data_IF_608801928583
#
_entry.id   IF_608801928583
#
_cell.length_a   1.000
_cell.length_b   1.000
_cell.length_c   1.000
_cell.angle_alpha   90.00
_cell.angle_beta   90.00
_cell.angle_gamma   90.00
#
_symmetry.space_group_name_H-M   'P 1'
#
loop_
_entity.id
_entity.type
_entity.pdbx_description
1 polymer ?
#
# COMPACT_ATOMS: atom_id res chain seq x y z
N UNK A 1 -13.64 -13.46 -17.82
CA UNK A 1 -13.15 -12.77 -17.10
C UNK A 1 -11.31 -13.15 -16.95
N UNK A 2 -10.53 -12.06 -18.16
CA UNK A 2 -9.32 -12.17 -17.79
C UNK A 2 -8.32 -11.35 -16.97
N UNK A 3 -7.70 -12.16 -16.37
CA UNK A 3 -7.11 -11.20 -15.00
C UNK A 3 -6.48 -9.93 -15.24
N UNK A 4 -7.33 -8.93 -14.07
CA UNK A 4 -7.40 -7.56 -14.33
C UNK A 4 -6.04 -6.66 -13.88
N UNK A 5 -5.12 -7.90 -13.24
CA UNK A 5 -3.88 -7.07 -13.19
C UNK A 5 -2.91 -8.38 -12.33
N UNK A 6 -1.91 -8.99 -13.15
CA UNK A 6 -1.10 -9.84 -12.43
C UNK A 6 0.17 -8.77 -12.22
N UNK A 7 0.87 -8.82 -10.77
CA UNK A 7 2.33 -8.34 -10.89
C UNK A 7 3.14 -9.65 -10.67
N UNK A 8 4.08 -9.64 -10.95
CA UNK A 8 5.24 -10.87 -10.93
C UNK A 8 6.27 -9.70 -9.98
N UNK A 9 5.98 -9.67 -8.61
CA UNK A 9 6.96 -8.92 -7.97
C UNK A 9 8.23 -9.84 -7.30
N UNK A 10 9.36 -9.30 -7.54
CA UNK A 10 10.82 -10.17 -6.73
C UNK A 10 11.11 -9.65 -5.54
N UNK A 11 11.06 -10.63 -4.77
CA UNK A 11 11.14 -10.07 -3.05
C UNK A 11 12.63 -10.76 -2.42
N UNK A 12 13.27 -10.06 -3.17
CA UNK A 12 14.93 -10.31 -2.59
C UNK A 12 15.22 -10.73 -0.78
N UNK A 13 16.03 -11.36 -0.49
CA UNK A 13 15.93 -11.69 0.90
C UNK A 13 17.71 -12.50 1.17
N UNK A 14 18.54 -11.93 1.97
CA UNK A 14 19.73 -12.08 1.87
C UNK A 14 20.03 -11.57 3.29
N UNK A 15 20.71 -12.84 4.14
CA UNK A 15 21.59 -12.41 5.63
C UNK A 15 23.42 -13.07 5.22
N UNK A 16 23.52 -12.74 5.90
CA UNK A 16 24.76 -13.04 6.51
C UNK A 16 25.06 -12.72 7.40
N UNK A 17 25.91 -14.05 8.57
CA UNK A 17 26.55 -14.07 9.70
C UNK A 17 28.15 -13.97 9.43
N UNK A 18 28.83 -13.51 10.20
CA UNK A 18 30.38 -13.72 10.43
C UNK A 18 30.74 -13.89 11.46
N UNK A 19 31.40 -14.52 11.87
CA UNK A 19 32.49 -14.61 13.05
C UNK A 19 33.87 -14.20 13.12
N UNK A 20 33.97 -12.63 13.51
CA UNK A 20 34.65 -11.78 13.80
C UNK A 20 35.97 -12.26 14.05
N UNK A 21 36.10 -13.33 15.62
CA UNK A 21 37.56 -13.45 16.68
C UNK A 21 37.50 -14.65 16.34
N UNK A 22 36.47 -15.77 15.22
CA UNK A 22 37.09 -17.00 15.00
C UNK A 22 36.56 -18.14 16.52
N UNK A 23 36.57 -17.56 17.18
CA UNK A 23 36.59 -18.32 18.70
C UNK A 23 34.76 -18.35 18.82
N UNK A 24 33.81 -17.50 17.79
CA UNK A 24 32.31 -17.82 17.87
C UNK A 24 31.97 -17.02 19.17
N UNK A 25 32.72 -15.99 19.56
CA UNK A 25 32.63 -14.49 20.60
C UNK A 25 31.71 -13.49 20.66
N UNK A 26 32.32 -13.55 18.40
CA UNK A 26 32.04 -12.06 18.41
C UNK A 26 31.40 -12.36 16.83
N UNK A 27 30.36 -11.99 16.60
CA UNK A 27 29.82 -12.41 15.23
C UNK A 27 28.81 -11.16 15.08
N UNK A 28 29.13 -10.73 13.40
CA UNK A 28 28.42 -9.80 12.60
C UNK A 28 27.39 -10.26 12.45
N UNK A 29 26.04 -10.25 12.36
CA UNK A 29 24.87 -10.19 11.80
C UNK A 29 24.47 -8.79 10.80
N UNK A 30 24.17 -9.65 9.25
CA UNK A 30 23.16 -8.36 8.60
C UNK A 30 22.45 -9.37 7.84
N UNK A 31 21.48 -8.30 7.47
CA UNK A 31 20.76 -8.74 7.05
C UNK A 31 19.65 -7.37 5.71
N UNK A 32 19.64 -8.32 4.58
CA UNK A 32 18.40 -7.24 3.70
C UNK A 32 17.22 -7.98 3.21
N UNK A 33 16.12 -7.36 3.01
CA UNK A 33 15.10 -8.14 2.66
C UNK A 33 13.71 -6.88 2.11
N UNK A 34 13.59 -7.27 1.19
CA UNK A 34 12.07 -6.84 0.24
C UNK A 34 11.00 -7.46 0.63
N UNK A 35 9.56 -6.68 0.89
CA UNK A 35 8.48 -7.20 1.30
C UNK A 35 7.67 -6.17 0.44
N UNK A 36 6.68 -6.93 -0.20
CA UNK A 36 5.65 -6.11 -0.94
C UNK A 36 4.72 -5.97 -0.05
N UNK A 37 3.81 -5.27 0.08
CA UNK A 37 2.15 -4.97 0.46
C UNK A 37 1.44 -5.62 -0.34
N UNK A 38 0.41 -6.33 0.29
CA UNK A 38 -0.95 -6.72 -0.22
C UNK A 38 -2.24 -5.74 -0.27
N UNK A 39 -2.27 -5.08 -1.40
CA UNK A 39 -3.18 -3.85 -1.67
C UNK A 39 -4.75 -4.29 -1.03
N UNK A 40 -5.20 -5.14 -0.61
CA UNK A 40 -6.30 -5.87 0.30
C UNK A 40 -7.32 -5.49 -1.42
N UNK A 41 -8.86 -6.25 -0.87
CA UNK A 41 -9.56 -6.35 -1.87
C UNK A 41 -10.53 -4.76 -1.65
N UNK A 42 -10.12 -4.00 -1.01
CA UNK A 42 -11.20 -2.65 -0.45
C UNK A 42 -10.81 -1.67 -1.54
N UNK A 43 -9.70 -1.26 -2.17
CA UNK A 43 -9.10 -0.39 -2.71
C UNK A 43 -8.93 -0.40 -4.29
N UNK A 44 -8.86 -1.68 -4.58
CA UNK A 44 -8.42 -2.03 -6.31
C UNK A 44 -10.22 -2.29 -6.72
N UNK A 45 -10.91 -3.32 -5.44
CA UNK A 45 -12.39 -3.14 -6.08
C UNK A 45 -13.30 -1.90 -6.19
N UNK A 46 -13.27 -1.73 -5.32
CA UNK A 46 -13.94 0.02 -5.41
C UNK A 46 -14.02 0.88 -6.98
N UNK A 47 -12.74 0.93 -7.40
CA UNK A 47 -12.14 1.37 -8.41
C UNK A 47 -12.54 0.46 -9.89
N UNK A 48 -12.52 -0.89 -9.96
CA UNK A 48 -12.71 -0.68 -10.78
C UNK A 48 -14.35 -2.08 -11.20
N UNK A 49 -15.25 -2.12 -9.91
CA UNK A 49 -16.44 -2.51 -9.49
C UNK A 49 -17.58 -1.21 -10.73
N UNK A 50 -17.80 -1.48 -11.71
CA UNK A 50 -18.79 -1.50 -12.00
C UNK A 50 -20.21 -0.57 -11.58
N UNK A 51 -20.53 -1.58 -10.61
CA UNK A 51 -21.93 -1.68 -9.76
C UNK A 51 -20.87 -1.23 -7.96
N UNK A 52 -20.62 0.17 -8.11
CA UNK A 52 -19.88 1.04 -6.76
C UNK A 52 -21.56 0.83 -5.94
N UNK A 53 -21.35 0.59 -4.99
CA UNK A 53 -22.24 0.27 -3.48
C UNK A 53 -23.21 2.12 -3.70
N UNK A 54 -22.48 2.95 -3.89
CA UNK A 54 -23.12 4.21 -4.14
C UNK A 54 -23.62 4.78 -5.91
N UNK A 55 -25.07 4.86 -6.00
CA UNK A 55 -25.23 5.25 -7.47
C UNK A 55 -26.04 7.02 -7.15
N UNK A 56 -25.30 7.77 -7.74
CA UNK A 56 -25.89 9.12 -7.56
C UNK A 56 -25.95 9.90 -9.03
N UNK A 57 -26.63 10.88 -8.83
CA UNK A 57 -26.55 12.04 -9.48
C UNK A 57 -26.93 13.43 -8.83
N UNK A 58 -25.92 14.28 -8.89
CA UNK A 58 -25.99 15.36 -8.31
C UNK A 58 -26.10 16.54 -8.80
N UNK A 59 -27.60 17.29 -9.08
CA UNK A 59 -27.82 18.26 -9.74
C UNK A 59 -27.79 19.60 -8.92
N UNK A 60 -27.64 20.78 -9.65
CA UNK A 60 -27.81 22.01 -9.01
C UNK A 60 -28.99 22.25 -8.83
N UNK A 61 -30.12 22.32 -7.85
CA UNK A 61 -30.97 22.66 -7.67
C UNK A 61 -31.61 24.31 -8.49
N UNK A 62 -32.18 24.39 -9.79
CA UNK A 62 -32.23 25.95 -9.82
C UNK A 62 -34.02 25.76 -9.32
N UNK A 63 -34.26 26.63 -8.20
CA UNK A 63 -35.71 26.85 -7.51
C UNK A 63 -35.95 27.74 -8.95
N UNK A 64 -36.98 27.64 -9.89
CA UNK A 64 -37.85 28.54 -10.93
C UNK A 64 -38.94 29.01 -10.69
N UNK A 65 -39.35 28.30 -9.61
CA UNK A 65 -40.69 28.92 -8.95
C UNK A 65 -40.84 29.58 -7.79
N UNK A 66 -39.85 29.97 -6.97
CA UNK A 66 -39.50 30.34 -6.19
C UNK A 66 -40.31 30.02 -4.80
N UNK A 67 -40.86 28.26 -4.89
CA UNK A 67 -41.74 27.85 -3.83
C UNK A 67 -40.64 26.69 -2.62
N UNK A 68 -39.19 27.14 -2.85
CA UNK A 68 -38.20 26.39 -1.64
C UNK A 68 -38.96 24.74 -1.80
N UNK A 69 -39.18 24.12 -2.54
CA UNK A 69 -39.60 22.78 -2.48
C UNK A 69 -39.42 22.09 -3.91
N UNK A 70 -38.37 21.31 -3.52
CA UNK A 70 -37.89 20.67 -4.82
C UNK A 70 -38.93 19.93 -6.11
N UNK A 71 -39.01 20.60 -7.37
CA UNK A 71 -39.90 19.60 -8.34
C UNK A 71 -39.14 18.88 -9.34
N UNK A 72 -39.83 17.90 -10.03
CA UNK A 72 -39.34 17.78 -11.80
C UNK A 72 -39.26 18.50 -12.53
N UNK A 73 -38.46 19.07 -13.02
CA UNK A 73 -38.17 20.05 -14.04
C UNK A 73 -37.03 21.19 -13.53
N UNK A 74 -36.86 21.00 -12.09
CA UNK A 74 -35.94 22.39 -11.43
C UNK A 74 -34.38 21.63 -11.56
N UNK A 75 -34.27 20.22 -11.85
CA UNK A 75 -32.82 19.90 -12.26
C UNK A 75 -32.14 20.56 -12.91
N UNK A 76 -31.07 21.21 -12.43
CA UNK A 76 -29.95 22.01 -12.82
C UNK A 76 -29.09 21.38 -13.61
N UNK A 77 -27.45 22.32 -13.99
CA UNK A 77 -26.51 21.62 -14.03
C UNK A 77 -25.67 20.28 -13.54
N UNK A 78 -25.77 18.84 -13.81
CA UNK A 78 -24.90 17.93 -13.35
C UNK A 78 -23.86 18.55 -12.75
N UNK A 79 -23.76 18.76 -11.58
CA UNK A 79 -22.47 19.09 -10.84
C UNK A 79 -21.63 17.48 -10.43
N UNK A 80 -22.05 16.60 -10.32
CA UNK A 80 -21.62 15.11 -9.91
C UNK A 80 -22.51 14.09 -10.26
N UNK A 81 -21.60 12.81 -10.69
CA UNK A 81 -22.56 11.95 -10.63
C UNK A 81 -21.50 10.41 -10.47
N UNK A 82 -22.21 9.56 -9.70
CA UNK A 82 -21.37 8.33 -9.51
C UNK A 82 -21.74 6.92 -9.90
N UNK A 83 -20.91 6.37 -10.48
CA UNK A 83 -21.72 4.93 -10.98
C UNK A 83 -21.51 4.66 -12.79
N UNK A 84 -21.41 3.56 -13.09
CA UNK A 84 -21.44 3.34 -14.63
C UNK A 84 -19.87 2.99 -15.14
N UNK A 85 -19.63 2.35 -16.11
CA UNK A 85 -18.48 1.99 -16.90
C UNK A 85 -17.33 2.86 -17.25
N UNK A 86 -17.76 4.20 -17.08
CA UNK A 86 -16.71 5.06 -17.23
C UNK A 86 -16.31 5.61 -16.15
N UNK A 87 -16.62 5.50 -14.55
CA UNK A 87 -15.45 5.60 -13.54
C UNK A 87 -14.83 4.92 -12.82
N UNK A 88 -14.62 3.55 -14.13
CA UNK A 88 -13.21 2.19 -13.16
C UNK A 88 -12.09 2.93 -14.39
N UNK A 89 -11.46 3.66 -13.57
CA UNK A 89 -10.46 4.17 -14.48
C UNK A 89 -9.42 3.55 -13.03
N UNK A 90 -8.64 2.37 -14.00
CA UNK A 90 -7.02 1.71 -12.54
C UNK A 90 -6.12 2.56 -13.66
N UNK A 91 -5.14 2.99 -12.65
CA UNK A 91 -3.88 3.33 -13.10
C UNK A 91 -3.47 2.24 -13.74
N UNK A 92 -2.80 2.62 -15.07
CA UNK A 92 -2.11 1.83 -15.68
C UNK A 92 -0.37 1.45 -15.34
N UNK A 93 -0.16 2.31 -13.98
CA UNK A 93 1.27 2.45 -13.53
C UNK A 93 0.97 2.02 -12.08
N UNK A 94 -0.12 1.47 -11.96
CA UNK A 94 -0.10 1.20 -10.07
C UNK A 94 0.93 0.03 -9.72
N UNK A 95 1.61 0.76 -9.19
CA UNK A 95 2.60 -0.36 -8.58
C UNK A 95 2.42 -0.37 -6.79
N UNK A 96 2.44 -1.63 -6.74
CA UNK A 96 2.39 -1.99 -5.34
C UNK A 96 3.57 -1.58 -4.65
N UNK A 97 2.96 -1.15 -2.83
CA UNK A 97 3.76 -0.74 -2.10
C UNK A 97 4.85 -1.60 -1.33
N UNK A 98 6.19 -1.15 -0.98
CA UNK A 98 7.58 -1.74 -0.83
C UNK A 98 7.61 -1.36 0.16
N UNK A 99 8.21 -2.21 1.40
CA UNK A 99 8.72 -2.05 2.44
C UNK A 99 10.81 -2.83 2.22
N UNK A 100 11.25 -1.90 2.32
CA UNK A 100 12.88 -2.41 2.58
C UNK A 100 13.19 -2.18 3.58
N UNK A 101 14.07 -3.41 3.68
CA UNK A 101 14.36 -3.29 5.49
C UNK A 101 15.96 -3.70 5.45
N UNK A 102 16.76 -2.91 5.89
CA UNK A 102 17.86 -3.37 6.18
C UNK A 102 18.44 -3.52 8.18
N UNK A 103 18.90 -4.95 8.38
CA UNK A 103 19.49 -4.62 9.73
C UNK A 103 20.49 -5.22 9.91
N UNK A 104 21.52 -4.73 10.51
CA UNK A 104 22.79 -5.39 11.31
C UNK A 104 22.83 -5.49 13.23
N UNK A 105 23.34 -6.65 13.15
CA UNK A 105 23.53 -6.56 14.70
C UNK A 105 25.22 -7.05 14.77
N UNK A 106 25.62 -6.72 16.42
CA UNK A 106 27.26 -7.01 16.62
C UNK A 106 26.71 -7.88 17.85
N UNK A 107 27.42 -9.15 18.45
CA UNK A 107 27.09 -9.65 19.14
C UNK A 107 28.35 -10.04 20.06
N UNK A 108 28.86 -10.01 21.25
CA UNK A 108 30.05 -10.25 21.66
C UNK A 108 29.77 -11.06 23.12
N UNK A 109 30.52 -11.90 23.49
CA UNK A 109 30.44 -13.07 24.70
C UNK A 109 31.44 -11.85 25.26
N UNK A 110 31.94 -11.75 26.63
CA UNK A 110 32.70 -10.82 27.48
C UNK A 110 32.82 -11.48 28.53
N UNK A 111 32.51 -12.32 29.10
CA UNK A 111 32.61 -13.79 30.11
C UNK A 111 32.03 -15.00 29.75
N UNK A 112 32.06 -16.05 30.52
CA UNK A 112 31.54 -16.76 30.09
C UNK A 112 30.01 -16.73 30.90
N UNK A 113 28.70 -17.45 30.49
CA UNK A 113 27.15 -17.28 30.37
C UNK A 113 26.82 -15.87 30.38
N UNK A 114 27.79 -14.36 30.01
CA UNK A 114 27.22 -13.29 30.09
C UNK A 114 27.56 -12.70 28.44
N UNK A 115 26.43 -12.36 27.50
CA UNK A 115 27.09 -12.15 26.59
C UNK A 115 25.86 -10.28 26.17
N UNK A 116 26.54 -9.36 25.49
CA UNK A 116 25.82 -8.30 25.18
C UNK A 116 25.58 -8.51 23.71
N UNK A 117 24.66 -7.68 22.81
CA UNK A 117 24.38 -7.37 21.61
C UNK A 117 23.89 -6.01 21.07
N UNK A 118 24.22 -5.07 20.24
CA UNK A 118 24.10 -4.19 20.02
C UNK A 118 23.47 -4.10 18.06
N UNK A 119 22.36 -3.47 17.99
CA UNK A 119 22.15 -3.67 16.63
C UNK A 119 21.42 -2.13 15.89
N UNK A 120 21.34 -2.25 14.55
CA UNK A 120 20.56 -1.02 13.94
C UNK A 120 19.51 -1.76 12.74
N UNK A 121 18.62 -0.79 12.39
CA UNK A 121 17.49 -1.94 12.08
C UNK A 121 16.92 -0.60 11.37
N UNK A 122 17.11 -0.07 10.08
CA UNK A 122 16.67 0.71 8.82
C UNK A 122 15.40 0.03 8.13
N UNK A 123 14.52 0.78 8.46
CA UNK A 123 12.79 0.44 7.31
C UNK A 123 12.80 1.58 6.47
N UNK A 124 12.48 1.24 5.47
CA UNK A 124 11.57 2.14 4.15
C UNK A 124 10.92 1.36 3.45
N UNK A 125 9.92 2.41 3.63
CA UNK A 125 8.74 2.30 2.58
C UNK A 125 8.80 3.31 1.75
N UNK A 126 8.72 2.63 0.50
CA UNK A 126 9.01 3.16 -1.09
C UNK A 126 7.63 2.47 -2.58
N UNK A 127 7.61 3.87 -2.91
CA UNK A 127 6.23 3.28 -3.97
C UNK A 127 4.45 3.47 -3.56
N UNK A 128 4.43 4.67 -2.09
CA UNK A 128 3.25 5.36 -1.99
C UNK A 128 2.56 5.51 -3.48
N UNK A 129 1.55 4.50 -3.61
CA UNK A 129 0.92 4.85 -5.07
C UNK A 129 -0.58 5.56 -4.57
#
# INVERSE_FOLDING_TARGET
MSNLITWNLAAPRAGLTYDLTGDGKTVLKANYASYWWNPGTTSIDGLVNPNSPEWFRRYRWNDLNGDKVWQPGEQGQLNSSTGGVGSTQLDSNLQDERTREFATFLERELFANFGVHAGFVWRRIDQLS
#
